data_IF_224916453746
#
_entry.id   IF_224916453746
#
_cell.length_a   1.000
_cell.length_b   1.000
_cell.length_c   1.000
_cell.angle_alpha   90.00
_cell.angle_beta   90.00
_cell.angle_gamma   90.00
#
_symmetry.space_group_name_H-M   'P 1'
#
loop_
_entity.id
_entity.type
_entity.pdbx_description
1 polymer ?
#
# COMPACT_ATOMS: atom_id res chain seq x y z
N UNK A 1 40.52 -13.48 74.79
CA UNK A 1 40.18 -12.59 73.56
C UNK A 1 39.66 -13.86 72.33
N UNK A 2 39.27 -15.07 72.85
CA UNK A 2 38.47 -15.31 71.58
C UNK A 2 37.03 -15.02 71.60
N UNK A 3 36.17 -14.92 72.23
CA UNK A 3 34.97 -14.96 73.33
C UNK A 3 34.20 -13.70 71.91
N UNK A 4 34.97 -12.75 71.88
CA UNK A 4 34.53 -11.54 71.00
C UNK A 4 34.68 -11.36 69.55
N UNK A 5 35.69 -12.56 68.99
CA UNK A 5 35.32 -12.54 67.80
C UNK A 5 34.57 -13.19 66.91
N UNK A 6 33.94 -14.54 68.05
CA UNK A 6 32.38 -15.25 67.54
C UNK A 6 31.05 -14.33 67.77
N UNK A 7 30.98 -13.49 68.76
CA UNK A 7 29.84 -12.81 68.50
C UNK A 7 29.82 -11.94 67.29
N UNK A 8 30.67 -11.26 67.22
CA UNK A 8 30.26 -9.85 65.63
C UNK A 8 30.35 -10.77 64.35
N UNK A 9 30.90 -12.47 64.25
CA UNK A 9 30.67 -12.86 62.86
C UNK A 9 29.10 -13.59 63.15
N UNK A 10 28.63 -13.77 63.90
CA UNK A 10 27.04 -14.32 64.52
C UNK A 10 26.17 -13.21 63.66
N UNK A 11 26.54 -11.82 64.11
CA UNK A 11 25.69 -10.36 63.91
C UNK A 11 26.00 -9.99 62.50
N UNK A 12 27.18 -10.16 62.10
CA UNK A 12 27.43 -9.80 60.28
C UNK A 12 26.51 -10.52 59.32
N UNK A 13 26.56 -11.89 59.85
CA UNK A 13 25.62 -13.01 59.08
C UNK A 13 23.96 -12.73 58.92
N UNK A 14 23.42 -12.44 59.96
CA UNK A 14 21.96 -12.22 60.18
C UNK A 14 21.69 -10.89 59.55
N UNK A 15 22.36 -9.68 59.40
CA UNK A 15 22.33 -8.57 58.69
C UNK A 15 22.13 -8.83 56.99
N UNK A 16 23.08 -9.43 57.13
CA UNK A 16 23.32 -9.76 55.24
C UNK A 16 21.79 -11.01 54.87
N UNK A 17 21.49 -11.49 55.30
CA UNK A 17 20.24 -12.45 55.27
C UNK A 17 19.03 -11.63 55.29
N UNK A 18 18.83 -10.57 55.93
CA UNK A 18 17.81 -10.00 55.72
C UNK A 18 17.13 -9.22 55.06
N UNK A 19 18.67 -8.56 54.17
CA UNK A 19 18.88 -7.77 53.09
C UNK A 19 17.85 -8.52 51.87
N UNK A 20 18.79 -9.43 51.69
CA UNK A 20 18.68 -10.63 50.15
C UNK A 20 16.94 -10.71 50.25
N UNK A 21 16.78 -11.05 51.24
CA UNK A 21 15.00 -11.77 51.32
C UNK A 21 14.37 -10.50 50.79
N UNK A 22 14.40 -9.08 51.46
CA UNK A 22 13.52 -8.11 51.47
C UNK A 22 13.61 -7.64 49.39
N UNK A 23 14.63 -7.86 49.06
CA UNK A 23 15.66 -7.54 47.58
C UNK A 23 14.47 -7.93 46.72
N UNK A 24 14.88 -9.64 46.62
CA UNK A 24 13.85 -10.75 45.56
C UNK A 24 12.31 -10.33 46.02
N UNK A 25 11.89 -10.06 46.97
CA UNK A 25 10.39 -10.10 47.08
C UNK A 25 9.75 -8.39 47.01
N UNK A 26 10.91 -7.64 46.49
CA UNK A 26 10.26 -6.65 46.17
C UNK A 26 10.37 -6.67 44.11
N UNK A 27 11.50 -7.57 43.11
CA UNK A 27 11.67 -7.47 42.04
C UNK A 27 9.51 -8.57 41.42
N UNK A 28 10.00 -9.68 42.42
CA UNK A 28 8.74 -10.36 42.21
C UNK A 28 7.37 -9.67 42.02
N UNK A 29 7.21 -8.28 42.71
CA UNK A 29 5.82 -6.99 43.09
C UNK A 29 6.07 -6.88 41.82
N UNK A 30 6.54 -6.01 41.56
CA UNK A 30 7.12 -5.26 40.93
C UNK A 30 6.70 -5.37 39.13
N UNK A 31 7.57 -7.44 38.83
CA UNK A 31 6.93 -7.63 37.50
C UNK A 31 5.71 -8.47 37.60
N UNK A 32 4.65 -8.54 38.74
CA UNK A 32 3.08 -8.72 38.72
C UNK A 32 2.41 -7.83 38.20
N UNK A 33 3.08 -6.67 39.36
CA UNK A 33 1.71 -5.47 38.43
C UNK A 33 2.64 -4.64 37.29
N UNK A 34 3.25 -4.96 36.24
CA UNK A 34 3.56 -4.48 34.99
C UNK A 34 3.58 -5.65 34.04
N UNK A 35 3.17 -6.61 34.25
CA UNK A 35 2.03 -7.98 33.69
C UNK A 35 1.04 -7.19 33.46
N UNK A 36 0.24 -7.49 34.87
CA UNK A 36 -1.16 -6.81 34.99
C UNK A 36 -1.52 -5.65 34.37
N UNK A 37 -1.33 -5.05 34.22
CA UNK A 37 -0.86 -3.63 33.75
C UNK A 37 -1.31 -3.78 32.21
N UNK A 38 -0.20 -4.42 31.37
CA UNK A 38 -0.31 -4.73 30.24
C UNK A 38 -1.26 -5.42 29.76
N UNK A 39 -1.76 -6.89 30.68
CA UNK A 39 -3.22 -7.09 30.38
C UNK A 39 -4.47 -6.95 30.20
N UNK A 40 -4.48 -5.98 31.36
CA UNK A 40 -5.81 -4.85 31.49
C UNK A 40 -5.73 -3.82 30.05
N UNK A 41 -4.79 -3.62 29.51
CA UNK A 41 -4.46 -2.02 28.64
C UNK A 41 -5.03 -3.32 27.44
N UNK A 42 -4.70 -4.79 27.29
CA UNK A 42 -4.97 -5.54 26.20
C UNK A 42 -6.79 -5.28 26.00
N UNK A 43 -7.56 -5.47 27.31
CA UNK A 43 -8.84 -6.34 27.10
C UNK A 43 -9.60 -5.05 26.95
N UNK A 44 -9.38 -3.71 27.26
CA UNK A 44 -10.31 -2.64 26.95
C UNK A 44 -10.84 -1.83 25.91
N UNK A 45 -10.90 -2.92 24.70
CA UNK A 45 -10.94 -2.19 23.24
C UNK A 45 -11.85 -3.26 23.12
N UNK A 46 -13.02 -4.10 23.26
CA UNK A 46 -14.23 -4.54 22.59
C UNK A 46 -15.33 -3.90 23.29
N UNK A 47 -15.55 -2.56 22.07
CA UNK A 47 -16.76 -2.63 21.97
C UNK A 47 -17.63 -3.57 21.44
N UNK A 48 -19.01 -4.12 21.28
CA UNK A 48 -19.93 -4.70 20.31
C UNK A 48 -19.64 -4.42 19.38
N UNK A 49 -19.53 -6.19 18.91
CA UNK A 49 -19.21 -6.87 17.24
C UNK A 49 -19.60 -5.69 16.28
N UNK A 50 -19.19 -4.73 16.30
CA UNK A 50 -19.33 -4.46 14.40
C UNK A 50 -18.24 -4.94 13.74
N UNK A 51 -18.63 -4.93 12.37
CA UNK A 51 -18.05 -5.70 11.52
C UNK A 51 -16.19 -5.31 11.72
N UNK A 52 -15.34 -6.53 11.24
CA UNK A 52 -13.98 -6.43 10.94
C UNK A 52 -13.35 -5.59 10.41
N UNK A 53 -13.31 -4.42 10.92
CA UNK A 53 -12.62 -3.27 10.74
C UNK A 53 -11.13 -3.59 11.19
N UNK A 54 -10.23 -3.67 10.14
CA UNK A 54 -8.59 -3.98 9.90
C UNK A 54 -7.90 -2.95 11.10
N UNK A 55 -7.39 -3.02 12.06
CA UNK A 55 -7.07 -1.96 12.82
C UNK A 55 -5.53 -1.15 12.84
N UNK A 56 -6.19 -0.11 12.03
CA UNK A 56 -5.43 0.59 12.52
C UNK A 56 -3.39 1.20 11.80
N UNK A 57 -3.69 0.53 10.81
CA UNK A 57 -1.91 0.74 9.85
C UNK A 57 -2.44 2.37 9.75
N UNK A 58 -2.15 3.46 10.32
CA UNK A 58 -2.10 4.35 10.02
C UNK A 58 -1.18 4.61 8.41
N UNK A 59 -2.70 5.09 7.38
CA UNK A 59 -2.23 5.36 6.04
C UNK A 59 -0.45 5.39 5.56
N UNK A 60 -0.10 4.34 5.69
CA UNK A 60 0.46 3.84 4.70
C UNK A 60 0.21 4.41 3.18
N UNK A 61 0.38 4.49 1.94
CA UNK A 61 0.02 4.68 0.74
C UNK A 61 0.06 3.23 -0.11
N UNK A 62 -0.75 2.30 0.19
CA UNK A 62 -1.06 1.42 0.28
C UNK A 62 -1.86 1.10 -1.02
N UNK A 63 -1.35 1.65 -2.18
CA UNK A 63 -2.16 0.96 -3.13
C UNK A 63 -2.90 -0.54 -3.34
N UNK A 64 -4.06 -0.86 -3.84
CA UNK A 64 -4.66 -2.22 -3.64
C UNK A 64 -5.41 -2.12 -4.61
N UNK A 65 -5.86 -2.96 -5.71
CA UNK A 65 -6.12 -3.56 -7.06
C UNK A 65 -6.65 -4.78 -6.77
N UNK A 66 -8.13 -4.69 -7.06
CA UNK A 66 -8.92 -5.96 -6.84
C UNK A 66 -9.42 -6.17 -8.57
N UNK A 67 -9.54 -7.36 -8.79
CA UNK A 67 -9.83 -7.88 -10.34
C UNK A 67 -10.55 -8.72 -10.20
N UNK A 68 -10.87 -9.62 -11.53
CA UNK A 68 -11.19 -11.29 -11.69
C UNK A 68 -10.19 -11.76 -13.06
N UNK A 69 -9.35 -12.74 -12.05
CA UNK A 69 -8.39 -13.63 -13.58
C UNK A 69 -9.17 -14.78 -13.98
N UNK A 70 -9.29 -15.28 -15.49
CA UNK A 70 -9.39 -16.55 -15.45
C UNK A 70 -8.52 -18.01 -15.21
N UNK A 71 -8.74 -18.30 -13.68
CA UNK A 71 -8.04 -19.68 -13.55
C UNK A 71 -8.67 -20.92 -14.60
N UNK A 72 -8.27 -21.39 -15.33
CA UNK A 72 -8.47 -22.83 -16.30
C UNK A 72 -10.53 -22.51 -16.05
N UNK A 73 -11.41 -23.06 -16.00
CA UNK A 73 -12.69 -22.62 -16.09
C UNK A 73 -13.51 -22.07 -15.08
N UNK A 74 -13.02 -21.34 -14.22
CA UNK A 74 -13.20 -20.86 -13.18
C UNK A 74 -12.69 -18.81 -12.85
N UNK A 75 -13.70 -18.05 -12.94
CA UNK A 75 -13.07 -16.95 -12.73
C UNK A 75 -12.45 -16.90 -10.96
N UNK A 76 -11.64 -16.07 -10.51
CA UNK A 76 -11.08 -15.92 -9.42
C UNK A 76 -10.95 -14.56 -9.30
N UNK A 77 -11.05 -14.50 -8.04
CA UNK A 77 -10.95 -12.92 -7.55
C UNK A 77 -9.19 -12.64 -7.09
N UNK A 78 -8.98 -11.58 -7.45
CA UNK A 78 -7.60 -11.02 -7.69
C UNK A 78 -7.16 -9.99 -6.63
N UNK A 79 -6.57 -9.87 -5.60
CA UNK A 79 -5.96 -8.99 -4.61
C UNK A 79 -4.30 -8.52 -5.09
N UNK A 80 -4.94 -7.56 -5.02
CA UNK A 80 -3.26 -6.91 -5.18
C UNK A 80 -2.88 -5.79 -4.20
N UNK A 81 -1.98 -6.14 -3.50
CA UNK A 81 -1.51 -4.99 -2.21
C UNK A 81 0.31 -4.31 -2.61
N UNK A 82 0.68 -3.41 -2.91
CA UNK A 82 1.86 -2.60 -2.90
C UNK A 82 2.61 -2.48 -1.45
N UNK A 83 3.55 -2.65 -1.08
CA UNK A 83 4.65 -2.56 -0.45
C UNK A 83 5.75 -2.28 -0.42
N UNK A 84 6.12 -0.81 -0.88
CA UNK A 84 7.04 -0.48 -1.66
C UNK A 84 7.31 -0.65 -3.05
N UNK A 85 8.38 -1.79 -3.28
CA UNK A 85 8.38 -2.25 -4.83
C UNK A 85 7.87 -3.65 -5.50
N UNK A 86 7.21 -3.84 -4.03
CA UNK A 86 7.10 -5.34 -4.00
C UNK A 86 5.56 -5.24 -3.92
N UNK A 87 4.88 -6.14 -4.98
CA UNK A 87 3.33 -6.67 -4.71
C UNK A 87 3.04 -7.85 -4.10
N UNK A 88 1.82 -7.68 -2.83
CA UNK A 88 1.55 -8.80 -2.39
C UNK A 88 0.16 -9.60 -3.18
N UNK A 89 0.48 -11.08 -3.88
CA UNK A 89 -1.20 -11.38 -4.60
C UNK A 89 -1.71 -12.34 -3.85
N UNK A 90 -3.02 -11.95 -3.84
CA UNK A 90 -4.28 -12.80 -3.33
C UNK A 90 -4.75 -13.09 -4.15
N UNK A 91 -5.33 -14.37 -4.23
CA UNK A 91 -6.37 -15.12 -5.37
C UNK A 91 -7.66 -16.20 -4.28
N UNK A 92 -8.54 -15.45 -4.60
CA UNK A 92 -9.72 -15.77 -3.44
C UNK A 92 -9.78 -15.41 -2.29
N UNK A 93 -8.73 -14.87 -1.58
CA UNK A 93 -8.33 -14.13 -0.02
C UNK A 93 -6.98 -15.24 -0.03
N UNK A 94 -6.31 -16.00 -0.86
CA UNK A 94 -5.52 -16.62 -0.45
C UNK A 94 -4.16 -16.51 -0.86
N UNK A 95 -3.48 -15.67 0.15
CA UNK A 95 -1.93 -15.49 -0.75
C UNK A 95 -1.37 -16.56 -1.31
N UNK A 96 -0.72 -16.30 -2.50
CA UNK A 96 -0.47 -16.71 -3.26
C UNK A 96 1.38 -16.25 -3.69
N UNK A 97 1.67 -16.01 -3.71
CA UNK A 97 3.34 -14.50 -3.84
C UNK A 97 3.22 -13.47 -3.53
N UNK A 98 4.67 -12.81 -3.91
CA UNK A 98 4.77 -11.29 -4.08
C UNK A 98 5.60 -11.47 -5.53
N UNK A 99 5.18 -10.23 -6.22
CA UNK A 99 5.87 -9.97 -7.69
C UNK A 99 6.28 -8.47 -7.29
N UNK A 100 7.03 -8.46 -8.34
CA UNK A 100 8.30 -7.10 -8.45
C UNK A 100 8.60 -6.34 -9.82
N UNK A 101 8.51 -5.34 -10.18
CA UNK A 101 8.88 -5.02 -11.48
C UNK A 101 10.44 -4.84 -11.93
N UNK A 102 11.33 -4.97 -12.73
CA UNK A 102 12.49 -5.30 -12.96
C UNK A 102 12.95 -4.21 -13.52
N UNK A 103 13.42 -3.23 -13.25
CA UNK A 103 13.87 -1.71 -13.98
C UNK A 103 14.70 -2.12 -15.37
N UNK A 104 15.33 -2.73 -14.92
CA UNK A 104 16.69 -3.30 -16.15
C UNK A 104 16.60 -3.96 -17.46
N UNK A 105 14.89 -4.74 -16.90
CA UNK A 105 14.88 -5.40 -18.12
C UNK A 105 13.41 -5.32 -18.66
N UNK A 106 12.92 -4.10 -19.34
CA UNK A 106 11.99 -3.36 -19.84
C UNK A 106 10.89 -3.02 -18.82
N UNK A 107 11.12 -3.30 -17.51
CA UNK A 107 9.78 -3.00 -16.49
C UNK A 107 9.04 -4.39 -16.46
N UNK A 108 9.52 -5.64 -16.56
CA UNK A 108 9.05 -6.97 -16.81
C UNK A 108 8.69 -7.25 -15.33
N UNK A 109 7.45 -7.85 -14.92
CA UNK A 109 6.95 -8.34 -13.92
C UNK A 109 7.99 -9.69 -13.96
N UNK A 110 8.46 -10.02 -12.19
CA UNK A 110 9.26 -11.40 -11.88
C UNK A 110 8.57 -11.15 -10.81
N UNK A 111 8.77 -12.67 -10.21
CA UNK A 111 8.20 -13.26 -9.13
C UNK A 111 9.44 -14.73 -8.31
N UNK A 112 9.28 -14.46 -7.37
CA UNK A 112 10.43 -16.00 -6.97
C UNK A 112 8.82 -16.95 -6.24
N UNK A 113 8.21 -17.07 -6.23
CA UNK A 113 6.72 -17.94 -6.18
C UNK A 113 6.16 -18.55 -7.01
N UNK A 114 6.70 -19.72 -6.88
CA UNK A 114 5.87 -20.88 -8.40
C UNK A 114 4.79 -21.16 -7.97
N UNK A 115 3.58 -20.87 -6.82
CA UNK A 115 2.38 -20.91 -7.16
C UNK A 115 1.47 -19.73 -7.79
N UNK A 116 2.54 -18.68 -7.99
CA UNK A 116 1.97 -17.18 -8.55
C UNK A 116 2.12 -17.00 -9.91
N UNK A 117 3.84 -18.34 -10.50
CA UNK A 117 3.94 -18.24 -11.82
C UNK A 117 3.08 -18.35 -13.02
N UNK A 118 2.30 -19.24 -12.63
CA UNK A 118 1.07 -19.44 -14.06
C UNK A 118 0.10 -17.90 -14.17
N UNK A 119 -0.13 -17.22 -13.26
CA UNK A 119 -0.70 -15.91 -13.22
C UNK A 119 -0.13 -14.58 -13.78
N UNK A 120 1.21 -14.88 -13.43
CA UNK A 120 1.96 -13.64 -13.66
C UNK A 120 1.81 -13.04 -15.03
N UNK A 121 1.36 -12.86 -15.78
CA UNK A 121 0.99 -12.51 -17.29
C UNK A 121 -0.34 -11.78 -17.10
N UNK A 122 -1.19 -12.51 -16.69
CA UNK A 122 -2.87 -11.85 -16.84
C UNK A 122 -3.02 -10.75 -15.92
N UNK A 123 -2.29 -11.04 -14.20
CA UNK A 123 -1.87 -9.83 -13.71
C UNK A 123 -1.05 -9.16 -13.51
N UNK A 124 0.06 -9.25 -14.76
CA UNK A 124 0.45 -7.92 -15.53
C UNK A 124 -0.21 -7.12 -16.47
N UNK A 125 -0.77 -7.43 -16.72
CA UNK A 125 -2.05 -7.20 -17.81
C UNK A 125 -2.82 -6.31 -17.46
N UNK A 126 -3.55 -6.87 -16.15
CA UNK A 126 -4.37 -5.72 -15.00
C UNK A 126 -3.93 -5.09 -14.92
N UNK A 127 -2.65 -4.97 -14.15
CA UNK A 127 -1.97 -4.18 -13.63
C UNK A 127 -1.27 -3.11 -14.50
N UNK A 128 -0.93 -3.49 -15.46
CA UNK A 128 -1.03 -2.34 -16.52
C UNK A 128 -1.89 -1.55 -16.99
N UNK A 129 -2.45 -1.88 -17.04
CA UNK A 129 -3.92 -1.47 -17.59
C UNK A 129 -4.35 -0.72 -16.73
N UNK A 130 -4.50 -0.83 -15.50
CA UNK A 130 -5.01 0.06 -14.28
C UNK A 130 -3.39 1.23 -13.50
N UNK A 131 -2.67 1.15 -13.78
CA UNK A 131 -1.31 1.72 -13.78
C UNK A 131 -1.66 3.19 -14.59
N UNK A 132 -1.57 2.45 -16.41
CA UNK A 132 -1.98 3.23 -17.09
C UNK A 132 -3.39 4.45 -16.96
N UNK A 133 -4.52 3.60 -16.87
CA UNK A 133 -5.69 4.62 -16.73
C UNK A 133 -5.41 5.35 -15.12
N UNK A 134 -5.39 5.18 -13.78
CA UNK A 134 -4.51 5.82 -12.81
C UNK A 134 -3.57 6.91 -13.07
N UNK A 135 -2.26 6.55 -13.45
CA UNK A 135 -1.22 7.00 -13.57
C UNK A 135 -1.55 7.90 -14.67
N UNK A 136 -2.03 7.79 -15.72
CA UNK A 136 -1.90 8.27 -17.16
C UNK A 136 -2.85 10.16 -17.00
N UNK A 137 -4.15 10.15 -16.07
CA UNK A 137 -4.58 10.97 -15.52
C UNK A 137 -3.71 12.14 -14.92
N UNK A 138 -2.84 11.65 -13.57
CA UNK A 138 -1.62 12.42 -12.96
C UNK A 138 -0.64 12.64 -14.20
N UNK A 139 -0.03 11.71 -14.74
CA UNK A 139 1.48 11.96 -15.80
C UNK A 139 0.93 12.90 -16.91
N UNK A 140 -0.07 13.25 -17.54
CA UNK A 140 -0.61 14.26 -18.35
C UNK A 140 -1.01 15.58 -17.69
N UNK A 141 -1.09 15.88 -16.26
CA UNK A 141 -1.65 16.92 -15.32
C UNK A 141 0.29 17.31 -14.70
N UNK A 142 1.01 16.25 -14.45
CA UNK A 142 2.13 16.70 -14.10
C UNK A 142 3.14 17.00 -15.76
N UNK A 143 3.07 16.81 -17.08
CA UNK A 143 3.16 16.62 -18.22
C UNK A 143 3.00 18.44 -18.92
N UNK A 144 1.70 17.94 -18.72
CA UNK A 144 1.07 19.60 -20.06
C UNK A 144 0.72 20.44 -18.61
N UNK A 145 0.99 21.57 -18.33
CA UNK A 145 0.91 22.72 -17.52
C UNK A 145 -0.25 23.45 -18.06
N UNK A 146 -1.03 23.77 -18.90
CA UNK A 146 -2.25 24.02 -19.94
C UNK A 146 -3.33 22.95 -19.24
N UNK A 147 -3.01 22.09 -18.77
CA UNK A 147 -4.49 21.33 -18.33
C UNK A 147 -4.59 21.08 -16.88
N UNK A 148 -5.42 21.50 -16.57
CA UNK A 148 -6.17 22.19 -14.95
C UNK A 148 -6.83 20.93 -14.14
N UNK A 149 -7.59 20.09 -14.80
CA UNK A 149 -8.00 18.85 -14.55
C UNK A 149 -8.57 17.81 -15.53
N UNK A 150 -8.59 16.67 -14.57
CA UNK A 150 -8.64 15.52 -15.41
C UNK A 150 -9.94 14.85 -14.88
N UNK A 151 -10.88 14.28 -16.09
CA UNK A 151 -11.92 12.88 -15.06
C UNK A 151 -11.96 12.05 -15.91
N UNK A 152 -12.26 10.89 -15.59
CA UNK A 152 -12.42 9.55 -16.39
C UNK A 152 -14.07 9.64 -16.25
N UNK A 153 -14.69 10.06 -17.50
CA UNK A 153 -16.05 9.75 -18.33
C UNK A 153 -16.26 8.63 -18.04
N UNK A 154 -15.93 7.68 -18.75
CA UNK A 154 -16.10 6.37 -19.10
C UNK A 154 -14.54 5.25 -18.84
N UNK A 155 -14.72 4.11 -19.14
CA UNK A 155 -13.32 3.34 -18.80
C UNK A 155 -12.44 3.46 -19.81
N UNK A 156 -13.37 4.06 -21.11
CA UNK A 156 -12.46 4.59 -22.95
C UNK A 156 -12.22 6.26 -22.70
N UNK A 157 -12.73 6.95 -21.88
CA UNK A 157 -13.15 8.43 -22.32
C UNK A 157 -12.45 9.29 -20.98
N UNK A 158 -11.23 9.54 -20.93
CA UNK A 158 -10.79 10.62 -20.10
C UNK A 158 -11.39 12.27 -20.54
N UNK A 159 -11.94 12.75 -19.93
CA UNK A 159 -12.45 14.30 -19.70
C UNK A 159 -10.86 15.07 -19.44
N UNK A 160 -10.38 16.10 -20.27
CA UNK A 160 -9.14 16.86 -20.41
C UNK A 160 -9.65 18.30 -20.01
N UNK A 161 -9.38 18.96 -18.93
CA UNK A 161 -9.97 20.35 -18.77
C UNK A 161 -8.84 21.00 -18.61
N UNK A 162 -8.50 22.31 -20.02
CA UNK A 162 -7.54 23.14 -20.06
C UNK A 162 -7.58 24.36 -19.73
N UNK A 163 -6.67 25.66 -19.70
CA UNK A 163 -7.11 26.75 -19.20
C UNK A 163 -7.73 27.63 -20.27
N UNK A 164 -8.64 28.28 -19.92
CA UNK A 164 -9.36 29.48 -20.96
C UNK A 164 -8.75 29.81 -22.23
N UNK A 165 -7.11 30.36 -21.26
CA UNK A 165 -6.35 31.18 -22.54
C UNK A 165 -5.72 30.25 -23.50
N UNK A 166 -5.64 28.70 -23.15
CA UNK A 166 -5.00 27.57 -23.97
C UNK A 166 -5.27 28.10 -25.54
N UNK A 167 -4.58 28.18 -26.58
CA UNK A 167 -5.06 27.68 -28.09
C UNK A 167 -4.96 26.26 -28.31
N UNK A 168 -6.26 25.62 -28.59
CA UNK A 168 -6.91 24.44 -28.71
C UNK A 168 -6.13 23.65 -29.87
N UNK A 169 -6.26 24.45 -30.99
CA UNK A 169 -5.94 23.68 -32.69
C UNK A 169 -4.30 23.45 -32.17
N UNK A 170 -3.77 24.19 -31.49
CA UNK A 170 -1.87 23.99 -31.03
C UNK A 170 -1.86 22.83 -30.34
N UNK A 171 -2.62 23.35 -29.15
CA UNK A 171 -2.56 22.60 -27.99
C UNK A 171 -3.11 20.83 -28.36
N UNK A 172 -4.30 20.47 -28.78
CA UNK A 172 -4.63 19.20 -29.46
C UNK A 172 -3.51 18.44 -30.63
N UNK A 173 -3.09 19.40 -31.65
CA UNK A 173 -2.30 18.90 -32.50
C UNK A 173 -0.80 18.40 -31.97
N UNK A 174 -0.29 18.87 -30.61
CA UNK A 174 0.98 18.82 -29.86
C UNK A 174 0.75 17.74 -29.18
N UNK A 175 -0.77 17.33 -28.54
CA UNK A 175 -1.04 16.85 -27.68
C UNK A 175 -0.79 14.88 -28.46
N UNK A 176 -1.86 15.58 -29.90
CA UNK A 176 -1.81 14.22 -30.56
C UNK A 176 -0.12 13.20 -30.81
N UNK A 177 0.65 14.26 -31.35
CA UNK A 177 1.51 14.22 -31.46
C UNK A 177 2.71 13.24 -30.61
N UNK A 178 2.67 13.69 -29.24
CA UNK A 178 3.28 13.45 -28.53
C UNK A 178 3.24 12.34 -27.27
N UNK A 179 1.73 12.16 -27.42
CA UNK A 179 1.15 11.30 -26.34
C UNK A 179 1.32 9.96 -26.39
N UNK A 180 2.00 9.63 -28.08
CA UNK A 180 1.90 7.79 -28.19
C UNK A 180 3.77 7.67 -27.42
N UNK A 181 4.38 8.95 -26.89
CA UNK A 181 5.77 8.78 -26.56
C UNK A 181 5.49 8.76 -24.63
N UNK A 182 4.43 8.78 -24.13
CA UNK A 182 4.50 9.29 -23.08
C UNK A 182 3.59 7.43 -22.23
N UNK A 183 3.18 7.00 -23.35
CA UNK A 183 2.61 6.34 -22.85
C UNK A 183 1.72 5.02 -23.95
N UNK A 184 1.87 3.71 -23.66
CA UNK A 184 0.96 2.78 -24.35
C UNK A 184 0.23 2.51 -24.29
N UNK A 185 -1.04 2.58 -24.18
CA UNK A 185 -2.24 1.97 -24.51
C UNK A 185 -2.54 0.45 -24.99
N UNK A 186 -3.32 -0.62 -24.53
CA UNK A 186 -3.12 -1.57 -25.26
C UNK A 186 -4.68 -1.37 -25.93
N UNK A 187 -5.45 -0.94 -25.21
CA UNK A 187 -6.94 -0.41 -25.67
C UNK A 187 -7.51 0.95 -26.43
N UNK A 188 -8.23 1.06 -26.90
CA UNK A 188 -8.91 2.66 -27.15
C UNK A 188 -9.03 3.38 -26.15
N UNK A 189 -8.15 4.71 -26.14
CA UNK A 189 -8.88 5.84 -25.11
C UNK A 189 -9.03 7.23 -25.90
N UNK A 190 -10.02 7.01 -25.63
CA UNK A 190 -10.58 8.52 -26.47
C UNK A 190 -9.91 9.88 -24.96
N UNK A 191 -9.63 11.00 -25.88
CA UNK A 191 -9.35 11.81 -24.89
C UNK A 191 -10.57 13.27 -25.16
N UNK A 192 -11.30 13.56 -24.04
CA UNK A 192 -12.24 14.43 -24.55
C UNK A 192 -11.72 15.77 -23.82
N UNK A 193 -10.77 16.94 -24.73
CA UNK A 193 -10.38 17.68 -24.58
C UNK A 193 -11.18 19.17 -24.61
N UNK A 194 -10.80 19.78 -23.69
CA UNK A 194 -11.95 21.05 -23.64
C UNK A 194 -11.41 22.34 -22.33
N UNK A 195 -11.91 23.60 -22.91
CA UNK A 195 -11.42 24.61 -22.19
C UNK A 195 -12.44 24.86 -20.63
N UNK A 196 -11.88 25.36 -19.77
CA UNK A 196 -12.65 25.51 -18.42
C UNK A 196 -13.88 25.81 -18.98
N UNK A 197 -15.22 25.72 -18.33
CA UNK A 197 -16.36 26.24 -18.65
C UNK A 197 -16.93 26.43 -20.16
N UNK A 198 -16.33 25.47 -20.98
CA UNK A 198 -16.59 25.70 -22.39
C UNK A 198 -17.54 24.37 -22.58
N UNK A 199 -18.43 24.50 -23.24
CA UNK A 199 -19.67 23.05 -24.03
C UNK A 199 -18.53 22.98 -25.14
N UNK A 200 -17.86 23.62 -25.32
CA UNK A 200 -16.86 22.47 -27.18
C UNK A 200 -16.22 21.89 -26.95
N UNK A 201 -15.61 20.82 -26.91
CA UNK A 201 -14.62 19.61 -26.75
C UNK A 201 -13.76 19.39 -28.57
N UNK A 202 -12.77 18.89 -28.17
CA UNK A 202 -12.15 17.90 -29.19
C UNK A 202 -11.61 16.77 -28.79
N UNK A 203 -12.25 15.64 -30.01
CA UNK A 203 -11.57 14.29 -28.93
C UNK A 203 -10.47 14.11 -29.47
N UNK A 204 -8.96 13.97 -29.08
CA UNK A 204 -8.02 12.57 -29.15
C UNK A 204 -8.00 11.49 -28.93
N UNK A 205 -8.20 10.80 -30.40
CA UNK A 205 -8.13 8.96 -29.66
C UNK A 205 -6.60 8.56 -29.65
N UNK A 206 -6.48 7.99 -28.87
CA UNK A 206 -5.37 7.23 -29.05
C UNK A 206 -5.36 5.69 -28.91
N UNK A 207 -4.63 5.18 -30.41
CA UNK A 207 -4.93 3.86 -30.97
C UNK A 207 -6.10 3.66 -31.64
#
# INVERSE_FOLDING_TARGET
MLIKKKLMRNLMEKQISTGAKALVLGTIAGFALATFYFLRKRNGAQGPAGNPQHPGIKDLNMERYVFDIAAGERSVTTIVEQTGDCYSVQLDGKYIGTMWQDEEKDKQWQTGDQELEPYLSEIALHLSEAFSRKGFASLLMGTYPEIVSTVWKTTETLEVNVKTDTDMEVFTTFLKDEILNLVTFEEHLDLMVKKENDPYFVIVGIN
#
